data_IF_808959147715
#
_entry.id   IF_808959147715
#
_cell.length_a   1.000
_cell.length_b   1.000
_cell.length_c   1.000
_cell.angle_alpha   90.00
_cell.angle_beta   90.00
_cell.angle_gamma   90.00
#
_symmetry.space_group_name_H-M   'P 1'
#
loop_
_entity.id
_entity.type
_entity.pdbx_description
1 polymer ?
#
# COMPACT_ATOMS: atom_id res chain seq x y z
N UNK A 1 -24.74 -30.39 2.08
CA UNK A 1 -25.09 -30.20 3.22
C UNK A 1 -23.44 -28.73 3.22
N UNK A 2 -22.60 -28.94 3.23
CA UNK A 2 -21.30 -28.14 2.43
C UNK A 2 -21.43 -26.90 1.47
N UNK A 3 -22.32 -26.95 0.84
CA UNK A 3 -23.00 -26.25 -0.33
C UNK A 3 -23.68 -25.36 -0.07
N UNK A 4 -24.85 -25.83 0.96
CA UNK A 4 -25.49 -25.10 1.47
C UNK A 4 -25.45 -24.16 2.58
N UNK A 5 -24.21 -24.28 3.40
CA UNK A 5 -23.83 -23.54 4.16
C UNK A 5 -22.65 -22.30 2.95
N UNK A 6 -22.09 -22.77 2.46
CA UNK A 6 -21.58 -21.63 1.40
C UNK A 6 -22.63 -20.60 1.39
N UNK A 7 -23.95 -21.02 0.90
CA UNK A 7 -24.73 -20.18 0.27
C UNK A 7 -25.66 -19.39 1.22
N UNK A 8 -25.35 -20.12 2.79
CA UNK A 8 -26.23 -19.37 3.76
C UNK A 8 -25.18 -17.94 4.41
N UNK A 9 -23.58 -18.59 4.23
CA UNK A 9 -22.82 -17.73 4.64
C UNK A 9 -22.84 -16.34 3.21
N UNK A 10 -23.20 -16.10 2.14
CA UNK A 10 -23.29 -15.76 0.70
C UNK A 10 -24.59 -14.86 1.05
N UNK A 11 -25.86 -15.29 1.69
CA UNK A 11 -27.19 -14.74 1.62
C UNK A 11 -26.80 -14.14 3.13
N UNK A 12 -25.91 -14.44 4.19
CA UNK A 12 -25.79 -13.18 4.99
C UNK A 12 -24.95 -12.18 4.57
N UNK A 13 -23.62 -12.51 4.43
CA UNK A 13 -22.83 -11.24 3.30
C UNK A 13 -23.47 -10.12 2.49
N UNK A 14 -25.04 -10.92 1.86
CA UNK A 14 -25.73 -10.23 1.46
C UNK A 14 -26.56 -9.37 1.73
N UNK A 15 -27.30 -10.31 2.86
CA UNK A 15 -27.73 -9.24 3.98
C UNK A 15 -27.65 -7.93 4.81
N UNK A 16 -25.95 -8.42 5.18
CA UNK A 16 -25.14 -7.28 5.66
C UNK A 16 -24.28 -5.92 4.68
N UNK A 17 -25.04 -6.18 3.61
CA UNK A 17 -23.80 -5.47 2.51
C UNK A 17 -22.75 -5.82 2.71
N UNK A 18 -22.10 -6.68 2.24
CA UNK A 18 -20.84 -7.30 2.10
C UNK A 18 -20.26 -8.05 1.47
N UNK A 19 -20.79 -8.38 0.43
CA UNK A 19 -20.75 -8.78 -1.03
C UNK A 19 -20.06 -7.53 -1.69
N UNK A 20 -18.86 -8.33 -2.26
CA UNK A 20 -17.86 -7.63 -3.25
C UNK A 20 -18.13 -8.05 -4.42
N UNK A 21 -17.96 -7.40 -5.46
CA UNK A 21 -18.21 -7.54 -7.14
C UNK A 21 -16.82 -7.12 -7.75
N UNK A 22 -16.49 -7.99 -8.91
CA UNK A 22 -15.13 -7.72 -9.40
C UNK A 22 -15.52 -6.65 -10.24
N UNK A 23 -15.12 -5.62 -10.84
CA UNK A 23 -15.18 -4.86 -12.22
C UNK A 23 -13.88 -4.87 -13.06
N UNK A 24 -14.20 -5.18 -14.39
CA UNK A 24 -13.24 -5.37 -15.57
C UNK A 24 -12.63 -3.86 -16.15
N UNK A 25 -11.60 -3.94 -16.36
CA UNK A 25 -10.87 -2.50 -16.74
C UNK A 25 -10.42 -3.04 -18.02
N UNK A 26 -10.35 -2.25 -19.17
CA UNK A 26 -11.00 -2.56 -20.56
C UNK A 26 -9.82 -1.85 -21.17
N UNK A 27 -9.11 -0.95 -20.43
CA UNK A 27 -7.97 0.06 -20.90
C UNK A 27 -6.87 0.13 -19.66
N UNK A 28 -5.88 0.08 -20.16
CA UNK A 28 -5.09 0.41 -19.36
C UNK A 28 -4.94 1.03 -17.68
N UNK A 29 -4.18 1.06 -16.78
CA UNK A 29 -4.63 2.00 -15.57
C UNK A 29 -4.22 3.74 -15.54
N UNK A 30 -5.63 4.62 -16.02
CA UNK A 30 -5.33 5.70 -15.75
C UNK A 30 -6.66 6.44 -14.93
N UNK A 31 -6.43 7.78 -14.63
CA UNK A 31 -7.88 8.28 -14.19
C UNK A 31 -8.90 8.09 -14.65
N UNK A 32 -9.13 8.68 -16.11
CA UNK A 32 -9.83 7.99 -17.21
C UNK A 32 -10.14 6.43 -17.77
N UNK A 33 -10.83 5.85 -16.92
CA UNK A 33 -10.47 4.04 -17.71
C UNK A 33 -11.76 3.64 -18.15
N UNK A 34 -12.16 2.70 -18.90
CA UNK A 34 -13.14 2.39 -19.64
C UNK A 34 -13.35 0.83 -18.54
N UNK A 35 -14.44 0.99 -17.96
CA UNK A 35 -14.45 -0.58 -16.74
C UNK A 35 -16.32 -1.05 -16.88
N UNK A 36 -16.24 -2.11 -16.44
CA UNK A 36 -17.37 -2.60 -17.05
C UNK A 36 -17.80 -3.51 -15.86
N UNK A 37 -18.51 -4.31 -15.55
CA UNK A 37 -19.09 -6.03 -15.23
C UNK A 37 -19.14 -7.24 -16.52
N UNK A 38 -18.72 -8.23 -15.98
CA UNK A 38 -18.33 -9.16 -17.09
C UNK A 38 -19.39 -9.40 -18.23
N UNK A 39 -21.03 -8.81 -17.89
CA UNK A 39 -21.89 -9.04 -18.98
C UNK A 39 -22.34 -7.85 -19.39
N UNK A 40 -21.54 -6.28 -18.97
CA UNK A 40 -21.96 -5.08 -18.82
C UNK A 40 -21.02 -4.60 -20.19
N UNK A 41 -21.73 -3.42 -21.39
CA UNK A 41 -20.92 -2.63 -21.77
C UNK A 41 -19.87 -1.87 -21.06
N UNK A 42 -18.43 -2.01 -21.32
CA UNK A 42 -17.43 -0.98 -20.49
C UNK A 42 -17.93 0.60 -20.36
N UNK A 43 -18.12 1.55 -19.52
CA UNK A 43 -18.41 3.20 -19.43
C UNK A 43 -17.22 3.86 -19.21
N UNK A 44 -16.72 4.28 -20.07
CA UNK A 44 -15.64 5.53 -19.30
C UNK A 44 -15.74 6.07 -18.24
N UNK A 45 -15.25 6.27 -17.11
CA UNK A 45 -15.32 6.40 -15.70
C UNK A 45 -14.07 7.25 -15.47
N UNK A 46 -14.18 8.22 -15.21
CA UNK A 46 -13.20 8.56 -14.08
C UNK A 46 -12.98 8.34 -12.54
N UNK A 47 -11.65 7.72 -12.24
CA UNK A 47 -11.42 6.76 -11.41
C UNK A 47 -10.66 7.53 -10.45
N UNK A 48 -11.33 7.31 -9.05
CA UNK A 48 -10.48 7.28 -7.58
C UNK A 48 -10.07 6.45 -6.72
N UNK A 49 -10.03 5.50 -7.43
CA UNK A 49 -9.74 4.02 -6.22
C UNK A 49 -8.25 3.43 -6.47
N UNK A 50 -7.46 3.32 -7.70
CA UNK A 50 -6.57 3.20 -7.76
C UNK A 50 -5.59 3.32 -7.59
N UNK A 51 -4.06 2.76 -6.91
CA UNK A 51 -3.03 3.04 -6.00
C UNK A 51 -2.02 3.40 -7.06
N UNK A 52 -2.66 3.36 -7.84
CA UNK A 52 -1.10 4.28 -9.04
C UNK A 52 -1.00 5.46 -8.70
N UNK A 53 -0.49 5.87 -8.21
CA UNK A 53 -0.06 7.55 -7.03
C UNK A 53 0.99 8.17 -8.21
N UNK A 54 1.69 7.82 -8.51
CA UNK A 54 2.40 8.64 -9.72
C UNK A 54 1.85 8.64 -11.21
N UNK A 55 0.86 7.68 -11.55
CA UNK A 55 0.18 7.24 -13.12
C UNK A 55 1.29 6.88 -14.25
N UNK A 56 2.29 5.94 -13.41
CA UNK A 56 3.00 5.05 -13.76
C UNK A 56 3.02 3.44 -14.62
N UNK A 57 1.77 3.15 -14.06
CA UNK A 57 1.16 2.50 -14.66
C UNK A 57 1.01 2.25 -15.84
N UNK A 58 0.59 3.41 -17.14
CA UNK A 58 0.60 3.34 -17.73
C UNK A 58 1.63 4.44 -18.66
N UNK A 59 2.80 4.67 -17.99
CA UNK A 59 4.17 5.41 -18.53
C UNK A 59 4.68 4.87 -19.66
N UNK A 60 5.10 5.33 -21.09
CA UNK A 60 5.35 4.73 -22.21
C UNK A 60 6.90 4.09 -22.09
N UNK A 61 7.78 4.83 -21.19
CA UNK A 61 9.32 4.26 -20.71
C UNK A 61 9.24 2.79 -20.06
N UNK A 62 8.25 2.75 -19.24
CA UNK A 62 8.16 1.60 -17.91
C UNK A 62 7.58 0.39 -19.37
N UNK A 63 6.42 1.14 -20.18
CA UNK A 63 5.99 -0.15 -21.02
C UNK A 63 6.69 -0.56 -22.17
N UNK A 64 7.46 0.22 -21.92
CA UNK A 64 8.82 0.30 -23.75
C UNK A 64 10.05 -0.69 -22.60
N UNK A 65 9.84 -0.40 -21.58
CA UNK A 65 11.21 -1.29 -20.58
C UNK A 65 10.61 -2.85 -20.89
N UNK A 66 9.35 -2.74 -20.13
CA UNK A 66 8.90 -4.47 -19.97
C UNK A 66 8.86 -4.90 -21.54
N UNK A 67 8.68 -5.01 -22.59
CA UNK A 67 8.42 -5.09 -23.41
C UNK A 67 10.17 -5.19 -24.11
N UNK A 68 10.94 -4.49 -23.65
CA UNK A 68 12.80 -5.12 -24.25
C UNK A 68 13.25 -6.06 -22.76
N UNK A 69 12.57 -5.82 -22.04
CA UNK A 69 12.70 -6.65 -20.96
C UNK A 69 12.27 -8.44 -21.29
N UNK A 70 11.14 -8.04 -21.46
CA UNK A 70 10.47 -9.82 -22.26
C UNK A 70 11.49 -10.40 -23.67
N UNK A 71 12.19 -9.32 -24.43
CA UNK A 71 12.95 -9.83 -25.37
C UNK A 71 14.49 -10.30 -25.30
N UNK A 72 14.47 -9.58 -23.76
CA UNK A 72 15.68 -10.01 -23.55
C UNK A 72 16.11 -11.15 -22.50
N UNK A 73 15.37 -11.28 -21.66
CA UNK A 73 15.10 -12.16 -20.39
C UNK A 73 14.10 -13.35 -20.55
N UNK A 74 13.43 -12.78 -21.50
CA UNK A 74 12.26 -13.86 -21.59
C UNK A 74 10.93 -14.02 -21.26
N UNK A 75 9.81 -15.05 -21.30
CA UNK A 75 8.73 -14.76 -20.72
C UNK A 75 8.79 -14.41 -19.17
N UNK A 76 9.54 -15.44 -18.42
CA UNK A 76 9.42 -16.57 -17.06
C UNK A 76 10.82 -16.51 -16.60
N UNK A 77 11.03 -16.31 -15.51
CA UNK A 77 12.39 -17.00 -14.47
C UNK A 77 12.64 -18.45 -14.32
N UNK A 78 11.55 -18.94 -15.10
CA UNK A 78 11.71 -20.47 -14.76
C UNK A 78 12.02 -21.19 -13.62
N UNK A 79 12.35 -20.66 -12.57
CA UNK A 79 12.43 -21.15 -10.89
C UNK A 79 12.41 -20.34 -10.16
N UNK A 80 12.60 -20.38 -9.07
CA UNK A 80 13.11 -19.97 -7.26
C UNK A 80 14.56 -18.98 -7.83
N UNK A 81 14.32 -18.40 -6.94
CA UNK A 81 15.70 -17.06 -6.90
C UNK A 81 17.13 -18.05 -6.27
N UNK A 82 16.68 -19.08 -5.39
CA UNK A 82 17.86 -19.78 -5.36
C UNK A 82 18.20 -20.97 -5.94
N UNK A 83 17.52 -21.29 -7.03
CA UNK A 83 17.87 -22.74 -8.20
C UNK A 83 18.22 -21.92 -9.20
N UNK A 84 17.55 -21.06 -10.19
CA UNK A 84 17.85 -20.94 -11.12
C UNK A 84 17.19 -20.00 -11.76
N UNK A 85 16.49 -18.66 -11.00
CA UNK A 85 15.15 -17.93 -11.45
C UNK A 85 15.98 -16.35 -10.73
N UNK A 86 16.88 -16.30 -10.37
CA UNK A 86 17.32 -15.11 -10.14
C UNK A 86 18.41 -14.26 -11.87
N UNK A 87 17.80 -13.95 -12.20
CA UNK A 87 18.05 -13.03 -13.48
C UNK A 87 19.19 -11.79 -13.06
N UNK A 88 19.94 -11.15 -13.79
CA UNK A 88 20.70 -10.20 -13.97
C UNK A 88 19.89 -9.21 -13.94
N UNK A 89 18.35 -8.89 -14.13
CA UNK A 89 17.67 -7.72 -14.21
C UNK A 89 17.18 -7.93 -12.40
N UNK A 90 16.78 -8.98 -11.96
CA UNK A 90 16.67 -8.91 -10.39
C UNK A 90 18.13 -8.71 -9.57
N UNK A 91 18.69 -8.87 -9.59
CA UNK A 91 20.27 -8.43 -9.03
C UNK A 91 20.55 -6.82 -9.45
N UNK A 92 20.22 -6.04 -10.72
CA UNK A 92 20.73 -4.63 -11.14
C UNK A 92 19.03 -3.90 -10.28
N UNK A 93 18.08 -4.68 -9.77
CA UNK A 93 16.83 -3.82 -9.09
C UNK A 93 17.48 -3.84 -7.56
N UNK A 94 17.81 -4.91 -7.20
CA UNK A 94 18.09 -5.09 -5.49
C UNK A 94 19.40 -4.06 -5.85
N UNK A 95 20.39 -4.11 -6.61
CA UNK A 95 21.64 -2.97 -6.14
C UNK A 95 21.34 -1.46 -6.19
N UNK A 96 20.12 -1.09 -7.53
CA UNK A 96 19.56 0.38 -7.50
C UNK A 96 18.70 0.48 -6.27
N UNK A 97 18.12 -0.27 -5.46
CA UNK A 97 16.77 -0.38 -4.36
C UNK A 97 17.83 -0.05 -3.33
N UNK A 98 19.20 -0.58 -2.93
CA UNK A 98 20.47 -0.52 -2.05
C UNK A 98 21.01 0.97 -1.73
N UNK A 99 21.28 1.34 -3.60
CA UNK A 99 21.71 2.43 -3.13
C UNK A 99 20.76 3.66 -3.24
N UNK A 100 19.58 3.92 -3.08
CA UNK A 100 18.55 4.30 -2.55
C UNK A 100 18.16 4.57 -0.84
N UNK A 101 18.70 3.52 -0.40
CA UNK A 101 18.30 2.72 1.06
C UNK A 101 19.50 3.40 1.75
N UNK A 102 20.58 3.42 1.29
CA UNK A 102 22.23 3.37 1.85
C UNK A 102 22.23 4.74 2.78
N UNK A 103 21.45 5.88 2.16
CA UNK A 103 21.29 6.83 3.33
C UNK A 103 20.50 6.79 4.70
N UNK A 104 19.73 5.76 4.80
CA UNK A 104 19.15 5.62 5.52
C UNK A 104 19.08 4.28 6.30
N UNK A 105 19.91 3.45 5.98
CA UNK A 105 19.97 2.10 6.71
C UNK A 105 21.72 1.97 6.40
N UNK A 106 22.31 2.09 7.15
CA UNK A 106 23.92 1.54 7.66
C UNK A 106 23.85 0.17 6.55
N UNK A 107 24.99 -0.05 5.62
CA UNK A 107 24.92 -1.46 4.74
C UNK A 107 23.79 -1.66 4.05
N UNK A 108 22.87 -0.85 3.47
CA UNK A 108 21.62 -1.52 2.91
C UNK A 108 21.61 -2.83 2.65
N UNK A 109 21.36 -3.55 2.23
CA UNK A 109 21.36 -4.33 0.68
C UNK A 109 20.00 -4.65 0.66
N UNK A 110 18.81 -5.41 0.05
CA UNK A 110 17.73 -5.49 -0.78
C UNK A 110 17.60 -6.84 -0.73
N UNK A 111 16.17 -7.14 -1.15
CA UNK A 111 15.82 -8.50 -1.52
C UNK A 111 14.40 -7.93 -2.21
N UNK A 112 14.35 -8.56 -3.68
CA UNK A 112 13.15 -8.17 -3.95
C UNK A 112 12.11 -9.77 -3.84
N UNK A 113 11.06 -9.10 -3.95
CA UNK A 113 9.92 -10.00 -3.77
C UNK A 113 8.77 -9.90 -4.53
N UNK A 114 8.36 -11.10 -5.14
CA UNK A 114 6.76 -11.18 -6.10
C UNK A 114 5.80 -10.04 -5.96
N UNK A 115 5.49 -9.94 -4.32
CA UNK A 115 4.78 -9.41 -4.05
C UNK A 115 4.70 -8.68 -2.55
N UNK A 116 4.30 -7.51 -1.86
CA UNK A 116 4.40 -6.77 -0.60
C UNK A 116 4.01 -7.45 0.22
N UNK A 117 2.94 -8.05 -0.27
CA UNK A 117 2.23 -8.96 1.18
C UNK A 117 3.13 -10.70 1.14
N UNK A 118 3.89 -11.20 0.41
CA UNK A 118 4.90 -12.08 1.01
C UNK A 118 6.16 -11.54 1.16
N UNK A 119 6.72 -10.15 0.77
CA UNK A 119 8.06 -9.82 1.26
C UNK A 119 7.94 -9.61 3.22
N UNK A 120 6.25 -8.99 3.69
CA UNK A 120 5.59 -9.09 4.58
C UNK A 120 5.80 -10.26 5.09
N UNK A 121 4.98 -11.37 4.94
CA UNK A 121 5.03 -12.83 5.57
C UNK A 121 6.51 -13.32 5.77
N UNK A 122 7.44 -12.87 5.38
CA UNK A 122 8.41 -13.45 4.87
C UNK A 122 9.42 -12.46 6.26
N UNK A 123 9.63 -11.61 6.21
CA UNK A 123 10.17 -10.23 7.06
C UNK A 123 9.52 -11.25 8.61
N UNK A 124 8.57 -11.69 8.84
CA UNK A 124 7.93 -11.63 9.62
C UNK A 124 8.12 -12.78 10.49
N UNK A 125 7.98 -13.94 9.48
CA UNK A 125 7.93 -15.40 9.57
C UNK A 125 9.82 -15.70 10.54
N UNK A 126 10.45 -14.99 9.18
CA UNK A 126 11.64 -15.59 9.96
C UNK A 126 12.63 -14.86 11.02
N UNK A 127 11.96 -13.58 11.01
CA UNK A 127 12.22 -13.09 12.54
C UNK A 127 12.13 -13.03 13.83
N UNK A 128 10.19 -13.45 13.41
CA UNK A 128 9.66 -14.22 14.50
C UNK A 128 9.71 -15.16 14.86
N UNK A 129 10.94 -15.74 15.23
CA UNK A 129 11.25 -16.98 16.11
C UNK A 129 10.97 -17.28 17.37
N UNK A 130 11.48 -18.52 17.86
CA UNK A 130 10.93 -18.42 19.60
C UNK A 130 12.18 -18.06 20.12
N UNK A 131 11.49 -17.15 21.33
CA UNK A 131 12.28 -16.28 21.75
C UNK A 131 11.81 -14.45 21.74
N UNK A 132 11.04 -14.18 20.02
CA UNK A 132 10.89 -13.01 20.10
C UNK A 132 10.11 -12.47 20.29
N UNK A 133 9.10 -11.30 20.60
CA UNK A 133 7.93 -10.70 20.51
C UNK A 133 7.75 -9.78 19.46
N UNK A 134 6.70 -9.75 18.63
CA UNK A 134 5.45 -8.78 17.58
C UNK A 134 5.26 -7.83 18.25
N UNK A 135 5.21 -6.18 18.11
CA UNK A 135 4.53 -5.52 18.92
C UNK A 135 4.03 -5.12 17.49
N UNK A 136 2.60 -5.12 17.42
CA UNK A 136 1.98 -4.89 16.08
C UNK A 136 1.00 -3.94 16.37
N UNK A 137 1.15 -2.83 15.65
CA UNK A 137 -0.22 -1.87 15.40
C UNK A 137 -1.39 -2.37 15.24
N UNK A 138 -2.73 -1.65 15.58
CA UNK A 138 -3.84 -2.72 15.44
C UNK A 138 -4.44 -2.69 14.26
N UNK A 139 -3.82 -1.26 13.69
CA UNK A 139 -5.15 -1.07 11.91
C UNK A 139 -3.59 -1.59 10.85
N UNK A 140 -2.60 -2.43 11.12
CA UNK A 140 -1.39 -2.93 10.25
C UNK A 140 -2.33 -3.64 9.22
N UNK A 141 -1.88 -3.69 8.22
CA UNK A 141 -2.25 -4.55 6.79
C UNK A 141 -2.28 -5.94 6.95
N UNK A 142 -3.34 -6.54 5.96
CA UNK A 142 -3.52 -8.08 6.49
C UNK A 142 -2.37 -8.81 6.28
N UNK A 143 -1.33 -8.30 5.74
CA UNK A 143 -0.62 -9.69 5.27
C UNK A 143 0.80 -9.23 6.54
N UNK A 144 0.50 -8.15 7.20
CA UNK A 144 1.68 -8.19 8.58
C UNK A 144 1.04 -8.82 9.47
N UNK A 145 -0.74 -9.00 9.48
CA UNK A 145 -1.33 -9.72 10.74
C UNK A 145 -0.85 -11.21 10.09
N UNK A 146 -1.05 -11.42 9.04
CA UNK A 146 -0.92 -12.91 8.62
C UNK A 146 0.26 -13.27 8.85
N UNK A 147 1.21 -12.61 8.71
CA UNK A 147 2.64 -12.66 9.19
C UNK A 147 2.85 -12.97 10.36
N UNK A 148 2.08 -12.17 11.29
CA UNK A 148 2.69 -12.71 12.83
C UNK A 148 2.23 -13.55 12.89
N UNK A 149 0.54 -14.24 12.76
CA UNK A 149 0.11 -14.85 13.02
C UNK A 149 0.92 -16.34 12.66
N UNK A 150 1.49 -16.19 11.74
CA UNK A 150 2.60 -17.47 11.06
C UNK A 150 4.18 -17.90 11.67
N UNK A 151 4.44 -16.59 12.17
CA UNK A 151 5.65 -16.24 12.98
C UNK A 151 5.26 -17.43 14.28
N UNK A 152 6.66 -17.48 14.82
CA UNK A 152 6.39 -18.41 16.02
C UNK A 152 7.19 -17.67 17.40
N UNK A 153 6.33 -16.38 17.07
CA UNK A 153 6.74 -15.81 18.22
C UNK A 153 5.40 -15.09 19.04
N UNK A 154 5.71 -14.54 20.16
CA UNK A 154 4.50 -13.65 21.01
C UNK A 154 3.74 -12.35 20.04
N UNK A 155 3.41 -12.27 20.35
CA UNK A 155 2.43 -10.91 19.75
C UNK A 155 1.63 -10.10 20.06
N UNK A 156 1.58 -8.88 20.23
CA UNK A 156 1.08 -7.96 21.18
C UNK A 156 1.22 -6.90 20.30
N UNK A 157 -0.34 -6.60 20.68
CA UNK A 157 -1.26 -5.22 20.15
C UNK A 157 -0.85 -3.97 20.53
N UNK A 158 -0.73 -3.31 19.78
CA UNK A 158 -0.82 -1.38 20.59
C UNK A 158 -1.82 -0.75 19.78
N UNK A 159 -2.09 -0.03 20.56
CA UNK A 159 -3.31 0.81 19.48
C UNK A 159 -3.15 1.83 18.90
N UNK A 160 -3.95 2.39 17.48
CA UNK A 160 -3.30 3.05 16.63
C UNK A 160 -2.63 4.13 17.19
N UNK A 161 -1.29 4.47 16.55
CA UNK A 161 -0.46 5.63 16.93
C UNK A 161 -0.26 5.70 18.07
N UNK A 162 -0.48 5.24 19.37
CA UNK A 162 -0.55 5.13 20.93
C UNK A 162 0.88 4.30 21.16
N UNK A 163 2.19 5.37 20.66
CA UNK A 163 3.63 4.99 21.30
C UNK A 163 3.87 5.48 23.01
N UNK A 164 3.01 5.75 23.56
CA UNK A 164 2.76 5.32 25.37
C UNK A 164 2.59 3.91 25.51
N UNK A 165 1.30 3.29 25.20
CA UNK A 165 0.55 1.56 25.26
C UNK A 165 1.97 0.90 24.57
N UNK A 166 2.62 1.32 23.49
CA UNK A 166 3.86 1.09 23.09
C UNK A 166 5.27 0.82 23.67
N UNK A 167 5.06 1.17 24.42
CA UNK A 167 6.60 2.24 25.33
C UNK A 167 6.05 0.90 26.62
N UNK A 168 5.11 0.80 27.15
CA UNK A 168 4.28 -0.46 28.56
C UNK A 168 4.91 -1.66 28.00
N UNK A 169 4.52 -1.91 26.98
CA UNK A 169 4.32 -3.36 26.15
C UNK A 169 6.12 -3.81 25.88
N UNK A 170 6.66 -2.86 25.60
CA UNK A 170 8.43 -3.01 25.66
C UNK A 170 9.40 -2.71 26.56
N UNK A 171 8.59 -2.53 27.70
CA UNK A 171 9.00 -2.40 29.15
C UNK A 171 8.74 -3.71 29.60
N UNK A 172 7.92 -3.85 29.43
CA UNK A 172 7.45 -5.39 30.39
C UNK A 172 8.01 -6.39 29.30
N UNK A 173 8.55 -6.27 28.32
CA UNK A 173 8.83 -7.52 27.19
C UNK A 173 10.13 -8.51 28.35
N UNK A 174 10.80 -9.26 28.57
CA UNK A 174 11.59 -9.94 28.64
C UNK A 174 12.14 -10.94 27.12
N UNK A 175 11.26 -10.63 26.43
CA UNK A 175 12.24 -11.61 24.92
C UNK A 175 13.63 -10.98 24.33
N UNK A 176 14.36 -11.30 24.14
CA UNK A 176 15.79 -11.44 23.54
C UNK A 176 15.79 -10.22 22.03
N UNK A 177 14.50 -10.93 21.49
CA UNK A 177 14.60 -10.47 20.37
C UNK A 177 13.10 -9.48 20.25
N UNK A 178 12.99 -8.31 19.88
CA UNK A 178 11.70 -7.20 20.09
C UNK A 178 11.85 -6.50 18.71
N UNK A 179 10.22 -6.74 17.99
CA UNK A 179 10.12 -6.30 16.98
C UNK A 179 8.48 -5.53 16.74
N UNK A 180 9.00 -3.82 16.71
CA UNK A 180 8.04 -3.01 16.09
C UNK A 180 7.07 -3.28 15.02
N UNK A 181 6.14 -3.47 14.54
CA UNK A 181 5.88 -3.75 13.36
C UNK A 181 4.63 -2.82 12.76
N UNK A 182 4.97 -1.67 11.81
CA UNK A 182 3.62 -0.96 11.85
C UNK A 182 3.65 -0.97 10.06
N UNK A 183 2.79 -0.55 9.36
CA UNK A 183 2.56 0.30 8.07
C UNK A 183 2.93 1.73 8.41
N UNK A 184 3.99 2.13 7.49
CA UNK A 184 4.16 3.85 7.32
C UNK A 184 3.22 4.96 7.08
N UNK A 185 2.33 4.46 5.98
CA UNK A 185 0.85 5.27 5.79
C UNK A 185 0.20 4.17 5.50
N UNK A 186 -0.94 4.35 6.80
CA UNK A 186 -2.30 3.62 6.40
C UNK A 186 -2.78 3.28 5.59
N UNK A 187 -3.01 2.13 4.80
CA UNK A 187 -3.75 1.96 3.71
C UNK A 187 -4.83 2.52 3.19
N UNK A 188 -6.32 2.61 4.62
CA UNK A 188 -7.23 2.74 5.02
C UNK A 188 -7.22 4.60 5.41
N UNK A 189 -6.74 4.58 5.98
CA UNK A 189 -6.66 6.34 6.80
C UNK A 189 -5.69 7.20 6.17
N UNK A 190 -4.46 7.01 5.42
CA UNK A 190 -4.16 7.58 4.87
C UNK A 190 -2.45 8.48 5.59
N UNK A 191 -2.96 8.38 6.73
CA UNK A 191 -2.01 9.17 8.01
C UNK A 191 -1.01 7.98 8.07
N UNK A 192 0.15 8.97 8.70
CA UNK A 192 1.67 8.63 9.03
C UNK A 192 1.80 7.99 10.16
N UNK A 193 2.73 6.82 9.96
CA UNK A 193 2.60 6.17 11.49
C UNK A 193 4.24 7.31 12.19
N UNK A 194 4.28 7.55 13.78
CA UNK A 194 4.66 8.32 13.94
C UNK A 194 6.43 7.75 14.49
N UNK A 195 6.93 7.50 12.90
CA UNK A 195 8.68 6.93 13.19
C UNK A 195 9.42 7.63 14.18
N UNK A 196 9.35 8.97 14.46
CA UNK A 196 10.53 9.26 15.26
C UNK A 196 10.75 8.74 16.50
N UNK A 197 9.33 8.57 17.31
CA UNK A 197 8.92 8.16 18.18
C UNK A 197 9.01 6.42 18.47
N UNK A 198 8.54 6.03 17.24
CA UNK A 198 8.80 4.53 17.65
C UNK A 198 10.63 4.35 17.47
N UNK A 199 11.49 4.94 16.39
CA UNK A 199 12.76 4.92 16.90
C UNK A 199 13.31 5.00 17.82
N UNK A 200 13.03 5.99 18.46
CA UNK A 200 13.32 6.82 19.79
C UNK A 200 13.44 5.37 21.05
N UNK A 201 12.15 4.61 20.96
CA UNK A 201 11.65 3.71 21.81
C UNK A 201 12.48 2.56 20.98
N UNK A 202 12.63 1.90 19.83
CA UNK A 202 13.50 0.94 19.32
C UNK A 202 14.78 1.33 19.72
N UNK A 203 15.32 2.63 19.69
CA UNK A 203 17.03 2.59 20.50
C UNK A 203 16.96 2.32 21.88
N UNK A 204 15.75 2.86 23.02
CA UNK A 204 15.88 2.71 24.41
C UNK A 204 15.42 1.07 24.73
N UNK A 205 14.59 0.57 23.90
CA UNK A 205 14.17 -1.00 24.31
C UNK A 205 14.95 -1.78 23.87
N UNK A 206 16.20 -1.96 22.55
CA UNK A 206 16.78 -2.62 21.88
C UNK A 206 15.89 -3.34 21.33
N UNK A 207 15.36 -2.51 20.22
CA UNK A 207 14.17 -3.28 18.96
C UNK A 207 14.49 -3.23 18.27
N UNK A 208 13.68 -3.94 17.01
CA UNK A 208 13.66 -3.74 15.33
C UNK A 208 12.35 -3.04 15.10
N UNK A 209 12.66 -2.38 13.66
CA UNK A 209 11.56 -1.50 12.93
C UNK A 209 10.98 -1.89 11.95
N UNK A 210 10.03 -3.33 12.27
CA UNK A 210 9.12 -3.78 10.70
C UNK A 210 8.59 -2.19 10.31
N UNK A 211 9.02 -1.54 9.19
CA UNK A 211 8.29 -0.66 8.56
C UNK A 211 7.81 -0.87 7.24
N UNK A 212 6.37 -1.49 7.19
CA UNK A 212 5.53 -1.09 5.98
C UNK A 212 5.52 0.16 4.62
N UNK A 213 6.27 0.39 4.13
CA UNK A 213 5.73 1.76 3.68
C UNK A 213 5.42 1.59 1.66
N UNK A 214 4.53 0.56 1.77
CA UNK A 214 3.57 0.04 0.58
C UNK A 214 3.18 1.68 -0.26
N UNK A 215 2.54 2.20 0.63
CA UNK A 215 1.96 3.75 0.08
C UNK A 215 2.57 4.58 0.38
N UNK A 216 3.88 4.58 1.02
CA UNK A 216 4.62 5.54 0.98
C UNK A 216 5.80 6.10 -0.13
N UNK A 217 6.31 4.90 -0.16
CA UNK A 217 7.34 4.43 -1.64
C UNK A 217 6.84 5.33 -2.51
N UNK A 218 7.73 5.82 -3.27
CA UNK A 218 7.45 6.71 -4.81
C UNK A 218 6.90 7.94 -4.54
N UNK A 219 6.20 8.46 -3.58
CA UNK A 219 5.27 9.04 -2.95
C UNK A 219 6.36 10.21 -1.99
N UNK A 220 6.54 9.75 -1.20
CA UNK A 220 7.04 10.74 0.20
C UNK A 220 8.57 11.05 -0.33
N UNK A 221 8.91 11.94 0.48
CA UNK A 221 10.65 12.51 0.43
C UNK A 221 10.99 13.12 -1.09
N UNK A 222 12.07 14.19 -0.95
CA UNK A 222 12.17 14.67 -2.31
C UNK A 222 12.18 14.20 -3.51
N UNK A 223 12.81 12.77 -3.42
CA UNK A 223 13.45 11.75 -4.53
C UNK A 223 12.38 11.00 -4.62
N UNK A 224 11.77 10.48 -3.30
CA UNK A 224 10.16 9.12 -3.23
C UNK A 224 10.59 7.92 -3.14
N UNK A 225 12.00 8.29 -2.16
CA UNK A 225 12.43 7.29 -1.48
C UNK A 225 11.67 6.90 -0.32
N UNK A 226 10.75 7.30 0.15
CA UNK A 226 9.44 7.04 1.35
C UNK A 226 9.82 7.65 2.30
N UNK A 227 8.98 7.25 3.44
CA UNK A 227 8.77 7.75 4.87
C UNK A 227 10.03 7.64 5.34
N UNK A 228 11.08 7.63 5.28
CA UNK A 228 12.50 7.28 5.75
C UNK A 228 13.70 8.95 5.45
N UNK A 229 12.99 8.63 3.93
CA UNK A 229 13.64 10.21 3.68
C UNK A 229 12.70 11.23 3.72
N UNK A 230 11.56 11.38 3.98
CA UNK A 230 10.48 12.49 4.06
C UNK A 230 10.78 13.04 5.59
N UNK A 231 11.35 12.16 6.82
CA UNK A 231 11.39 12.23 7.86
C UNK A 231 12.76 12.68 7.93
N UNK A 232 13.74 12.18 7.35
CA UNK A 232 15.34 11.93 7.85
C UNK A 232 15.90 11.36 8.48
N UNK A 233 15.36 10.19 8.50
CA UNK A 233 15.49 9.17 9.74
C UNK A 233 16.77 8.39 9.16
N UNK A 234 17.33 7.89 9.75
CA UNK A 234 18.72 6.87 9.09
C UNK A 234 19.03 5.61 10.74
N UNK A 235 19.01 4.49 10.57
CA UNK A 235 19.36 3.64 11.13
C UNK A 235 19.12 2.07 10.94
N UNK A 236 19.98 1.53 11.38
CA UNK A 236 20.05 -0.12 11.39
C UNK A 236 18.74 -0.71 11.73
N UNK A 237 18.66 -0.22 12.63
CA UNK A 237 17.34 -0.56 13.33
C UNK A 237 16.26 -1.22 12.52
N UNK A 238 16.28 -0.22 10.92
CA UNK A 238 14.92 -0.61 9.84
C UNK A 238 14.85 -1.82 9.32
N UNK A 239 14.34 -2.14 8.83
CA UNK A 239 14.04 -3.26 8.24
C UNK A 239 12.35 -2.63 7.26
N UNK A 240 12.89 -2.32 6.43
CA UNK A 240 12.45 -1.35 5.76
C UNK A 240 11.51 -2.33 4.17
N UNK A 241 9.79 -2.17 4.22
CA UNK A 241 9.73 -2.78 3.30
C UNK A 241 8.30 -2.11 1.97
N UNK A 242 8.81 -2.06 1.07
CA UNK A 242 8.39 -1.26 -0.04
C UNK A 242 7.52 -2.03 -0.93
N UNK A 243 6.42 -1.38 -1.62
CA UNK A 243 6.02 -2.17 -3.05
C UNK A 243 5.91 -1.57 -3.93
N UNK A 244 6.41 -2.46 -5.23
CA UNK A 244 6.57 -1.74 -6.70
C UNK A 244 5.01 -1.95 -7.49
N UNK A 245 4.26 -2.35 -6.95
CA UNK A 245 2.69 -2.80 -7.88
C UNK A 245 1.95 -1.32 -7.54
N UNK A 246 2.05 0.17 -6.61
CA UNK A 246 1.60 1.19 -6.17
C UNK A 246 2.16 2.35 -7.36
N UNK A 247 2.95 3.14 -6.30
CA UNK A 247 3.67 4.46 -7.17
C UNK A 247 4.15 3.89 -7.96
N UNK A 248 5.51 2.87 -8.36
CA UNK A 248 5.99 2.65 -8.77
C UNK A 248 5.20 1.66 -10.46
N UNK A 249 4.15 1.14 -10.56
CA UNK A 249 3.53 1.12 -11.66
C UNK A 249 3.37 -0.36 -12.35
N UNK A 250 4.20 -0.82 -11.43
CA UNK A 250 4.25 -2.65 -12.31
C UNK A 250 3.80 -3.79 -11.12
N UNK A 251 5.01 -4.38 -10.27
CA UNK A 251 4.72 -5.54 -9.48
C UNK A 251 5.62 -5.65 -8.74
N UNK A 252 5.36 -6.39 -7.54
CA UNK A 252 6.64 -6.38 -6.27
C UNK A 252 6.39 -5.80 -5.56
N UNK A 253 7.58 -6.29 -4.88
CA UNK A 253 7.83 -5.49 -3.75
C UNK A 253 9.65 -5.59 -3.89
N UNK A 254 9.87 -4.45 -2.07
CA UNK A 254 11.51 -5.48 -2.10
C UNK A 254 11.39 -4.95 -0.34
N UNK A 255 12.40 -5.84 0.48
CA UNK A 255 13.07 -5.67 1.92
C UNK A 255 14.37 -4.92 1.26
N UNK A 256 14.36 -3.28 2.31
CA UNK A 256 15.70 -3.04 2.81
C UNK A 256 16.20 -3.03 3.94
N UNK A 257 16.86 -3.36 4.42
CA UNK A 257 17.56 -3.89 5.94
C UNK A 257 19.02 -3.93 6.24
N UNK A 258 19.55 -3.76 6.79
CA UNK A 258 21.12 -4.21 6.87
C UNK A 258 21.42 -5.74 6.63
N UNK A 259 22.80 -5.42 5.87
CA UNK A 259 23.11 -6.91 5.31
C UNK A 259 22.94 -8.08 5.84
N UNK A 260 23.14 -8.21 7.23
CA UNK A 260 22.59 -9.47 7.71
C UNK A 260 21.47 -9.96 7.84
N UNK A 261 20.29 -8.69 8.27
CA UNK A 261 19.11 -9.33 7.98
C UNK A 261 18.69 -9.90 6.56
N UNK A 262 19.56 -8.97 5.56
CA UNK A 262 19.12 -9.55 3.79
C UNK A 262 19.89 -11.11 4.12
N UNK A 263 20.98 -11.41 4.00
CA UNK A 263 21.22 -12.67 4.29
C UNK A 263 20.53 -13.57 5.03
N UNK A 264 20.15 -13.30 6.38
CA UNK A 264 19.16 -14.05 6.82
C UNK A 264 17.72 -14.35 6.37
N UNK A 265 17.64 -13.37 5.60
CA UNK A 265 15.71 -13.71 4.80
C UNK A 265 15.80 -14.32 3.65
N UNK A 266 17.38 -14.24 3.14
CA UNK A 266 17.69 -15.19 1.81
C UNK A 266 17.72 -16.93 2.41
N UNK A 267 18.30 -17.28 3.24
CA UNK A 267 18.26 -18.34 4.07
C UNK A 267 17.46 -18.99 4.50
N UNK A 268 16.43 -17.92 4.99
CA UNK A 268 15.28 -18.45 5.93
C UNK A 268 13.96 -18.07 5.49
N UNK A 269 13.70 -17.08 5.22
CA UNK A 269 12.23 -17.07 4.30
C UNK A 269 11.49 -17.61 3.69
N UNK A 270 10.91 -18.55 4.24
CA UNK A 270 9.75 -19.47 3.26
C UNK A 270 8.99 -18.77 2.39
N UNK A 271 8.56 -17.47 2.50
CA UNK A 271 7.69 -16.93 1.17
C UNK A 271 8.84 -16.70 0.38
N UNK A 272 10.48 -16.14 0.14
CA UNK A 272 11.43 -16.08 -0.71
C UNK A 272 11.92 -17.28 -1.37
N UNK A 273 12.44 -18.46 -0.53
CA UNK A 273 12.57 -19.70 -1.20
C UNK A 273 12.28 -20.30 -2.02
N UNK A 274 10.72 -20.90 -1.71
CA UNK A 274 9.98 -21.88 -2.68
C UNK A 274 8.75 -21.27 -3.27
N UNK A 275 9.47 -20.05 -4.00
CA UNK A 275 8.30 -19.52 -4.81
C UNK A 275 9.00 -19.11 -6.20
N UNK A 276 8.23 -19.26 -7.09
CA UNK A 276 9.11 -19.01 -8.54
C UNK A 276 9.45 -17.35 -8.63
N UNK A 277 10.96 -16.84 -8.79
CA UNK A 277 11.29 -15.37 -9.16
C UNK A 277 9.98 -15.15 -9.81
N UNK A 278 10.13 -13.30 -9.95
CA UNK A 278 9.23 -12.75 -10.83
C UNK A 278 9.89 -12.39 -12.25
N UNK A 279 8.47 -12.55 -13.21
CA UNK A 279 9.11 -12.60 -14.23
C UNK A 279 10.42 -11.44 -14.53
N UNK A 280 11.87 -11.63 -15.24
CA UNK A 280 12.55 -10.66 -14.99
C UNK A 280 12.39 -9.35 -15.90
N UNK A 281 11.71 -9.15 -17.37
CA UNK A 281 10.63 -8.41 -18.07
C UNK A 281 10.50 -7.21 -16.39
N UNK A 282 9.96 -7.78 -15.63
CA UNK A 282 8.82 -7.03 -14.49
C UNK A 282 10.30 -5.95 -13.38
N UNK A 283 11.56 -7.30 -13.20
CA UNK A 283 12.44 -6.02 -12.74
C UNK A 283 12.87 -5.12 -13.68
N UNK A 284 13.29 -5.62 -15.17
CA UNK A 284 13.89 -4.62 -16.04
C UNK A 284 12.56 -3.15 -16.39
N UNK A 285 11.66 -3.63 -16.15
CA UNK A 285 10.68 -2.59 -16.23
C UNK A 285 10.63 -1.26 -15.18
N UNK A 286 10.91 -2.10 -13.70
CA UNK A 286 11.24 -1.22 -12.56
C UNK A 286 12.72 -0.14 -12.84
N UNK A 287 13.29 -0.54 -13.19
CA UNK A 287 14.65 0.11 -13.13
C UNK A 287 14.27 1.55 -14.02
N UNK A 288 13.13 1.27 -14.92
CA UNK A 288 13.26 2.04 -15.65
C UNK A 288 11.92 3.63 -15.10
N UNK A 289 11.01 2.75 -14.19
CA UNK A 289 10.28 3.22 -12.93
C UNK A 289 11.01 3.74 -11.91
N UNK A 290 11.70 3.21 -11.28
CA UNK A 290 12.70 4.16 -10.25
C UNK A 290 13.39 5.04 -10.79
N UNK A 291 14.03 5.13 -12.01
CA UNK A 291 14.91 6.19 -12.33
C UNK A 291 13.79 7.49 -13.43
N UNK A 292 12.47 7.22 -12.97
CA UNK A 292 11.64 8.41 -13.67
C UNK A 292 11.19 8.82 -11.80
N UNK A 293 10.93 8.25 -10.92
CA UNK A 293 10.59 8.33 -9.75
C UNK A 293 12.21 9.40 -9.00
N UNK A 294 12.76 9.09 -9.03
CA UNK A 294 13.85 9.99 -8.44
C UNK A 294 14.47 10.93 -9.34
N UNK A 295 13.94 11.02 -10.45
CA UNK A 295 14.50 12.18 -11.54
C UNK A 295 13.12 13.25 -11.38
N UNK A 296 13.71 14.14 -12.16
CA UNK A 296 12.62 15.61 -12.30
C UNK A 296 11.24 15.37 -12.84
N UNK A 297 10.96 14.17 -13.69
CA UNK A 297 9.77 14.08 -14.18
C UNK A 297 8.86 13.78 -12.48
N UNK A 298 9.47 12.88 -11.66
CA UNK A 298 8.87 12.66 -10.44
C UNK A 298 8.46 13.59 -9.54
N UNK A 299 9.59 13.95 -9.47
CA UNK A 299 9.61 15.28 -8.20
C UNK A 299 8.41 16.21 -8.90
N UNK A 300 7.99 16.64 -10.29
CA UNK A 300 7.04 17.25 -11.15
C UNK A 300 5.58 16.48 -10.84
N UNK A 301 5.37 15.35 -10.97
CA UNK A 301 3.90 14.08 -10.43
C UNK A 301 4.28 14.28 -9.08
N UNK A 302 4.75 14.22 -8.28
CA UNK A 302 4.76 14.37 -6.47
C UNK A 302 4.17 15.91 -6.01
N UNK A 303 4.89 17.13 -7.15
CA UNK A 303 4.48 18.08 -7.30
C UNK A 303 2.85 18.16 -7.31
N UNK A 304 2.33 17.64 -8.53
CA UNK A 304 1.21 17.89 -8.84
C UNK A 304 -0.15 16.78 -8.63
N UNK A 305 0.24 15.95 -7.51
CA UNK A 305 -0.15 14.89 -6.64
C UNK A 305 -0.63 16.03 -5.55
N UNK A 306 0.39 16.34 -4.80
CA UNK A 306 0.58 17.04 -3.52
C UNK A 306 -0.54 18.56 -3.48
N UNK A 307 -0.92 19.03 -4.98
CA UNK A 307 -1.88 19.90 -5.30
C UNK A 307 -3.29 19.48 -5.22
N UNK A 308 -3.54 18.26 -5.96
CA UNK A 308 -4.64 17.77 -5.93
C UNK A 308 -5.22 16.91 -4.77
N UNK A 309 -4.12 16.81 -3.93
CA UNK A 309 -4.48 16.59 -2.04
C UNK A 309 -4.86 17.97 -1.76
N UNK A 310 -4.57 18.89 -1.58
CA UNK A 310 -4.92 20.07 -1.12
C UNK A 310 -6.25 20.31 -1.39
N UNK A 311 -6.49 20.27 -2.81
CA UNK A 311 -7.67 20.92 -3.42
C UNK A 311 -8.76 20.50 -3.04
N UNK A 312 -8.70 18.66 -3.19
CA UNK A 312 -9.41 17.82 -2.82
C UNK A 312 -10.04 17.72 -1.32
N UNK A 313 -9.10 17.65 -0.52
CA UNK A 313 -9.06 18.17 0.68
C UNK A 313 -9.79 19.24 1.79
N UNK A 314 -9.36 20.23 1.06
CA UNK A 314 -10.57 22.10 1.23
C UNK A 314 -11.91 21.56 0.47
N UNK A 315 -11.90 20.87 -0.72
CA UNK A 315 -13.43 20.90 -0.67
C UNK A 315 -14.14 19.71 0.05
N UNK A 316 -13.29 19.05 0.18
CA UNK A 316 -14.28 17.67 1.43
C UNK A 316 -14.77 18.40 2.89
N UNK A 317 -13.58 19.36 3.19
CA UNK A 317 -13.67 19.46 4.60
C UNK A 317 -14.99 20.34 4.42
N UNK A 318 -15.34 21.17 3.45
CA UNK A 318 -16.24 22.20 3.27
C UNK A 318 -18.08 21.33 3.34
N UNK A 319 -17.93 20.11 2.46
CA UNK A 319 -18.85 18.95 2.08
C UNK A 319 -19.50 18.14 3.27
N UNK A 320 -18.29 17.66 3.64
CA UNK A 320 -18.30 16.80 5.18
C UNK A 320 -19.01 17.34 6.16
N UNK A 321 -19.02 18.87 6.51
CA UNK A 321 -19.48 19.32 7.63
C UNK A 321 -20.98 19.47 7.34
N UNK A 322 -21.44 19.29 6.22
CA UNK A 322 -22.84 19.78 5.97
C UNK A 322 -23.64 18.36 6.08
N UNK A 323 -23.04 17.41 4.96
CA UNK A 323 -23.19 15.43 5.43
C UNK A 323 -23.35 15.09 6.89
N UNK A 324 -22.59 15.57 7.61
CA UNK A 324 -22.66 14.99 9.16
C UNK A 324 -21.70 13.81 8.71
N UNK A 325 -20.42 13.98 7.50
CA UNK A 325 -19.55 13.03 7.71
C UNK A 325 -17.86 13.53 8.04
N UNK A 326 -17.26 12.91 8.44
CA UNK A 326 -15.49 13.22 8.78
C UNK A 326 -14.64 12.54 7.80
N UNK A 327 -13.32 13.17 8.18
CA UNK A 327 -12.36 13.01 6.66
C UNK A 327 -11.06 12.42 7.97
N UNK A 328 -10.65 11.56 7.32
CA UNK A 328 -9.06 10.38 7.66
C UNK A 328 -8.23 12.00 7.90
N UNK A 329 -7.15 11.94 8.86
CA UNK A 329 -6.38 12.95 9.07
C UNK A 329 -5.01 12.59 8.02
N UNK A 330 -5.71 12.71 6.68
CA UNK A 330 -4.17 12.15 5.60
C UNK A 330 -3.72 13.42 4.89
N UNK A 331 -2.53 13.56 4.80
CA UNK A 331 -2.17 14.45 3.79
C UNK A 331 -1.30 13.48 2.71
N UNK A 332 -1.63 12.19 2.65
CA UNK A 332 -1.47 11.53 1.19
C UNK A 332 -2.10 11.34 0.62
N UNK A 333 -1.62 10.53 -0.87
CA UNK A 333 -2.72 10.50 -1.97
C UNK A 333 -4.03 9.50 -1.41
N UNK A 334 -3.86 8.96 -0.29
CA UNK A 334 -5.45 8.34 -0.03
C UNK A 334 -6.01 9.43 0.85
N UNK A 335 -7.42 9.56 0.47
CA UNK A 335 -8.39 10.43 1.05
C UNK A 335 -9.63 10.07 1.74
N UNK A 336 -9.45 9.79 2.86
CA UNK A 336 -10.59 8.56 3.55
C UNK A 336 -11.89 9.65 3.69
N UNK A 337 -13.42 9.82 3.25
CA UNK A 337 -14.10 10.49 3.83
C UNK A 337 -15.31 9.36 4.08
N UNK A 338 -15.26 9.49 5.64
CA UNK A 338 -16.12 8.46 6.50
C UNK A 338 -16.97 9.19 6.45
N UNK A 339 -17.95 7.84 6.09
CA UNK A 339 -19.58 7.89 5.63
C UNK A 339 -20.17 7.39 6.84
N UNK A 340 -19.63 6.32 7.70
CA UNK A 340 -19.65 5.31 8.80
C UNK A 340 -21.08 4.12 8.28
N UNK A 341 -21.93 4.64 7.75
CA UNK A 341 -22.98 3.29 7.50
C UNK A 341 -22.39 2.42 6.16
N UNK A 342 -23.01 0.89 6.18
CA UNK A 342 -22.56 0.47 5.13
C UNK A 342 -22.88 0.53 3.35
N UNK A 343 -24.63 0.68 4.04
CA UNK A 343 -25.62 1.29 3.00
C UNK A 343 -25.36 1.96 2.46
N UNK A 344 -25.05 3.14 3.11
CA UNK A 344 -24.70 4.95 3.04
C UNK A 344 -23.84 5.14 2.18
N UNK A 345 -22.65 4.63 2.25
CA UNK A 345 -21.89 4.05 1.67
C UNK A 345 -21.81 3.54 0.29
N UNK A 346 -22.03 2.53 0.45
CA UNK A 346 -22.62 1.78 -0.95
C UNK A 346 -23.72 2.63 -2.00
N UNK A 347 -24.83 3.29 -1.47
CA UNK A 347 -25.00 4.53 -2.40
C UNK A 347 -24.45 5.90 -2.41
N UNK A 348 -23.82 6.27 -2.12
CA UNK A 348 -22.83 7.22 -2.52
C UNK A 348 -22.15 7.17 -3.20
N UNK A 349 -21.44 5.54 -3.36
CA UNK A 349 -19.89 5.46 -4.40
C UNK A 349 -20.82 4.95 -5.58
N UNK A 350 -22.47 4.61 -5.87
CA UNK A 350 -23.19 3.51 -6.52
C UNK A 350 -23.84 5.19 -7.50
N UNK A 351 -24.02 6.45 -6.44
CA UNK A 351 -24.54 7.37 -7.53
C UNK A 351 -23.74 8.51 -7.77
N UNK A 352 -22.13 8.50 -7.50
CA UNK A 352 -21.00 8.64 -7.98
C UNK A 352 -20.85 7.73 -9.18
N UNK A 353 -20.91 6.69 -9.25
CA UNK A 353 -20.50 5.93 -10.64
C UNK A 353 -21.58 6.44 -11.62
N UNK A 354 -22.65 6.41 -11.06
CA UNK A 354 -23.86 6.94 -12.15
C UNK A 354 -24.00 8.14 -13.06
N UNK A 355 -22.77 9.18 -12.17
CA UNK A 355 -22.26 10.71 -12.87
C UNK A 355 -20.65 10.39 -12.95
N UNK A 356 -20.84 8.92 -13.84
CA UNK A 356 -19.50 9.00 -14.41
C UNK A 356 -18.14 8.80 -13.36
N UNK A 357 -18.68 8.37 -12.18
CA UNK A 357 -17.20 8.84 -11.49
C UNK A 357 -17.15 7.63 -10.24
N UNK A 358 -16.04 7.05 -10.24
CA UNK A 358 -15.32 5.49 -9.58
C UNK A 358 -14.80 5.67 -8.27
N UNK A 359 -15.42 5.56 -7.22
CA UNK A 359 -14.63 6.15 -5.95
C UNK A 359 -15.38 4.59 -4.80
N UNK A 360 -14.45 3.88 -4.31
CA UNK A 360 -14.41 2.21 -3.54
C UNK A 360 -15.36 2.87 -2.53
N UNK A 361 -16.25 1.77 -2.05
CA UNK A 361 -16.84 2.12 -0.76
C UNK A 361 -16.00 1.13 0.05
N UNK A 362 -15.38 1.02 1.25
CA UNK A 362 -14.63 0.19 1.90
C UNK A 362 -15.56 0.16 3.39
N UNK A 363 -15.67 -0.96 3.49
CA UNK A 363 -16.50 -1.37 4.50
C UNK A 363 -15.90 -2.77 5.51
N UNK A 364 -15.94 -2.98 6.53
CA UNK A 364 -15.76 -4.52 7.13
C UNK A 364 -15.52 -5.87 6.55
N UNK A 365 -14.33 -6.41 6.80
CA UNK A 365 -13.22 -6.49 8.04
C UNK A 365 -12.44 -5.67 7.43
N UNK A 366 -12.71 -4.48 6.38
CA UNK A 366 -11.06 -4.28 6.18
C UNK A 366 -11.11 -2.51 6.66
N UNK A 367 -12.11 -2.16 7.14
CA UNK A 367 -12.01 -1.22 8.52
C UNK A 367 -12.95 -1.40 9.13
N UNK A 368 -13.23 -0.80 10.82
CA UNK A 368 -13.69 -1.13 11.64
C UNK A 368 -15.16 -1.12 11.31
N UNK A 369 -16.29 -1.44 12.31
CA UNK A 369 -17.69 -1.26 12.28
C UNK A 369 -17.92 0.18 12.42
N UNK A 370 -18.90 0.58 11.56
CA UNK A 370 -19.33 2.17 12.13
C UNK A 370 -18.21 2.81 11.59
N UNK A 371 -17.59 2.77 10.66
CA UNK A 371 -16.62 3.46 9.75
C UNK A 371 -16.50 3.10 8.17
N UNK A 372 -17.41 2.68 7.73
CA UNK A 372 -17.64 2.59 6.47
C UNK A 372 -17.16 4.25 5.84
N UNK A 373 -16.64 3.98 4.38
CA UNK A 373 -16.33 5.01 3.85
C UNK A 373 -15.97 4.96 2.33
N UNK A 374 -15.63 6.53 1.66
CA UNK A 374 -15.37 6.24 0.30
C UNK A 374 -13.73 6.80 0.22
N UNK A 375 -12.90 4.96 -0.06
CA UNK A 375 -11.67 5.73 -0.15
C UNK A 375 -11.03 6.33 -1.52
N UNK A 376 -10.75 7.77 -1.38
CA UNK A 376 -10.63 8.30 -2.75
C UNK A 376 -9.36 8.28 -2.96
N UNK A 377 -8.64 7.85 -3.95
CA UNK A 377 -7.21 8.03 -4.45
C UNK A 377 -6.99 8.79 -5.33
N UNK A 378 -5.64 9.43 -4.99
CA UNK A 378 -5.50 10.60 -6.28
C UNK A 378 -4.07 9.78 -6.45
N UNK A 379 -4.23 10.37 -7.65
CA UNK A 379 -2.70 9.82 -9.48
C UNK A 379 -2.03 11.21 -9.57
N UNK A 380 -0.82 11.14 -9.88
CA UNK A 380 -0.56 12.40 -10.71
C UNK A 380 -0.67 13.12 -11.82
N UNK A 381 -1.48 11.84 -12.58
CA UNK A 381 -2.28 11.98 -13.94
C UNK A 381 -3.70 12.49 -13.31
N UNK A 382 -4.61 12.96 -12.71
CA UNK A 382 -5.61 13.70 -12.22
C UNK A 382 -5.22 15.02 -12.52
N UNK A 383 -5.84 15.63 -13.23
CA UNK A 383 -5.59 17.05 -12.97
C UNK A 383 -6.78 18.00 -12.13
N UNK A 384 -7.29 19.64 -11.94
CA UNK A 384 -7.42 20.34 -11.39
C UNK A 384 -9.13 19.94 -11.35
N UNK A 385 -9.52 20.03 -13.08
CA UNK A 385 -10.78 19.41 -12.73
C UNK A 385 -11.37 18.61 -13.07
N UNK A 386 -10.38 17.11 -13.22
CA UNK A 386 -10.69 16.45 -12.31
C UNK A 386 -11.54 16.29 -10.96
N UNK A 387 -10.60 16.28 -10.35
CA UNK A 387 -10.61 17.17 -8.66
C UNK A 387 -11.99 17.38 -8.62
N UNK A 388 -12.47 18.70 -9.27
CA UNK A 388 -12.90 19.45 -9.10
C UNK A 388 -14.55 18.26 -9.77
N UNK A 389 -14.47 18.00 -10.77
CA UNK A 389 -16.23 17.21 -10.86
C UNK A 389 -15.92 16.20 -9.80
N UNK A 390 -15.03 15.88 -8.93
CA UNK A 390 -15.26 14.57 -7.86
C UNK A 390 -15.78 15.46 -7.27
N UNK A 391 -15.61 16.73 -6.68
CA UNK A 391 -16.28 17.60 -5.70
C UNK A 391 -17.55 18.02 -5.96
N UNK A 392 -17.78 18.17 -7.13
CA UNK A 392 -19.17 18.94 -7.57
C UNK A 392 -20.37 17.69 -7.21
N UNK A 393 -20.40 16.36 -7.98
CA UNK A 393 -20.69 15.02 -7.69
C UNK A 393 -21.30 14.79 -6.54
N UNK A 394 -19.81 14.85 -5.79
CA UNK A 394 -20.16 14.34 -3.87
C UNK A 394 -21.41 16.13 -3.65
N UNK A 395 -21.10 16.59 -3.98
CA UNK A 395 -22.02 17.69 -3.63
C UNK A 395 -23.20 17.66 -4.40
N UNK A 396 -23.39 17.26 -5.29
CA UNK A 396 -24.85 16.60 -5.42
C UNK A 396 -25.42 15.97 -5.49
N UNK A 397 -24.76 14.40 -4.73
CA UNK A 397 -25.24 13.51 -3.79
C UNK A 397 -25.90 13.92 -2.95
N UNK A 398 -25.30 14.63 -1.84
CA UNK A 398 -25.26 15.46 -0.72
C UNK A 398 -27.04 15.74 -0.91
N UNK A 399 -27.15 17.15 -2.09
CA UNK A 399 -28.51 17.56 -2.10
C UNK A 399 -29.56 16.45 -2.14
N UNK A 400 -28.88 16.01 -3.11
CA UNK A 400 -30.31 14.80 -3.38
C UNK A 400 -30.89 14.08 -2.24
N UNK A 401 -29.74 13.91 -0.58
CA UNK A 401 -30.26 13.08 0.06
C UNK A 401 -30.99 13.98 1.16
N UNK A 402 -30.44 15.31 1.31
CA UNK A 402 -31.83 16.28 1.63
C UNK A 402 -32.68 16.50 1.50
N UNK A 403 -33.07 16.39 -0.20
CA UNK A 403 -34.19 16.41 -0.69
C UNK A 403 -35.32 15.05 -0.41
N UNK A 404 -34.70 14.57 -0.20
CA UNK A 404 -35.72 12.75 -0.19
C UNK A 404 -35.90 12.70 1.28
#
# INVERSE_FOLDING_TARGET
>A
MLLEQLKQAAAQRQQLALTRRRRIAHTACAPHQAVGAADAQPQPLLTFCSNDYLGLANHPKVIAALAEGAHRYGAGSGASHLVSGHSLAHAQLEEELARWFAPHIPHAQTLYFCTGYMANMAVLTALGTAGATLFCESLNHASLIDGARLARADVQRYPHCDTAALEALLAASTSERKLIVTDSVFSMDGDVAPLRELLALAERYDAWIIVDDAHGFGVLGEQGHGVLEALGLSSERFIYIGTLGKAAGVAGAFVAAHEAVIEHLVNTARPYIYTTAAPPAVAHALLASLTIIEGEEGRQRRAQLMRCIALLREGLARLAASAGWSLGESQTAIQPLIVGDNAASLALSAALEAGGIRVGAIRPPTVPEGTARLRITLCAAHDEADVQRLLDAISGAIACKEAA
#
